data_IF_495670898695
#
_entry.id   IF_495670898695
#
_cell.length_a   1.000
_cell.length_b   1.000
_cell.length_c   1.000
_cell.angle_alpha   90.00
_cell.angle_beta   90.00
_cell.angle_gamma   90.00
#
_symmetry.space_group_name_H-M   'P 1'
#
loop_
_entity.id
_entity.type
_entity.pdbx_description
1 polymer ?
#
# COMPACT_ATOMS: atom_id res chain seq x y z
N UNK A 1 -73.05 65.76 -17.19
CA UNK A 1 -73.66 64.32 -17.69
C UNK A 1 -71.86 63.96 -17.97
N UNK A 2 -71.76 63.13 -17.13
CA UNK A 2 -70.69 61.98 -16.70
C UNK A 2 -69.27 62.97 -15.85
N UNK A 3 -68.61 62.58 -14.84
CA UNK A 3 -68.39 61.18 -14.81
C UNK A 3 -67.11 61.37 -13.80
N UNK A 4 -67.09 61.30 -12.18
CA UNK A 4 -67.13 60.08 -11.66
C UNK A 4 -65.99 59.18 -12.15
N UNK A 5 -64.22 59.72 -12.01
CA UNK A 5 -63.56 58.63 -11.92
C UNK A 5 -62.60 59.16 -11.23
N UNK A 6 -62.70 60.09 -10.06
CA UNK A 6 -61.48 60.75 -9.27
C UNK A 6 -60.96 60.58 -8.32
N UNK A 7 -62.36 59.21 -7.40
CA UNK A 7 -61.73 58.88 -6.23
C UNK A 7 -62.10 57.65 -5.85
N UNK A 8 -60.99 56.88 -6.65
CA UNK A 8 -60.57 55.56 -6.82
C UNK A 8 -58.97 55.52 -7.52
N UNK A 9 -57.88 56.81 -6.36
CA UNK A 9 -56.67 56.93 -6.61
C UNK A 9 -56.49 57.56 -5.22
N UNK A 10 -57.18 57.29 -4.07
CA UNK A 10 -56.33 57.15 -2.91
C UNK A 10 -56.93 56.27 -1.76
N UNK A 11 -56.94 55.15 -2.49
CA UNK A 11 -56.66 53.52 -1.52
C UNK A 11 -55.72 52.45 -2.69
N UNK A 12 -55.42 53.28 -3.36
CA UNK A 12 -53.96 52.42 -4.06
C UNK A 12 -52.21 53.06 -3.99
N UNK A 13 -52.61 53.22 -2.34
CA UNK A 13 -51.03 53.93 -2.10
C UNK A 13 -51.10 53.70 -0.29
N UNK A 14 -50.90 52.47 -0.20
CA UNK A 14 -50.96 52.07 1.27
C UNK A 14 -50.87 50.40 0.58
N UNK A 15 -50.22 50.10 -0.20
CA UNK A 15 -49.90 48.44 -0.54
C UNK A 15 -48.88 48.24 -1.36
N UNK A 16 -47.74 48.61 -1.44
CA UNK A 16 -46.79 47.81 -1.77
C UNK A 16 -45.58 48.26 -1.10
N UNK A 17 -45.36 47.71 0.41
CA UNK A 17 -44.08 47.81 1.22
C UNK A 17 -43.92 46.08 0.25
N UNK A 18 -43.28 45.79 -0.62
CA UNK A 18 -42.49 45.23 -1.15
C UNK A 18 -41.75 45.00 0.46
N UNK A 19 -41.53 43.97 1.27
CA UNK A 19 -40.47 43.72 2.43
C UNK A 19 -39.46 43.45 1.19
N UNK A 20 -38.32 43.92 1.57
CA UNK A 20 -36.66 44.00 1.52
C UNK A 20 -37.07 43.29 2.41
N UNK A 21 -37.06 41.94 2.22
CA UNK A 21 -36.38 41.02 2.88
C UNK A 21 -34.73 40.76 2.44
N UNK A 22 -34.02 41.72 3.32
CA UNK A 22 -32.72 41.42 3.11
C UNK A 22 -32.26 39.86 3.08
N UNK A 23 -32.16 39.11 2.03
CA UNK A 23 -31.43 37.77 1.59
C UNK A 23 -30.57 37.39 2.75
N UNK A 24 -30.06 36.83 3.38
CA UNK A 24 -29.24 36.77 3.98
C UNK A 24 -28.41 36.03 3.48
N UNK A 25 -27.17 36.61 3.66
CA UNK A 25 -25.93 36.06 2.82
C UNK A 25 -25.50 35.15 3.72
N UNK A 26 -24.54 34.26 2.73
CA UNK A 26 -23.95 32.67 4.00
C UNK A 26 -22.65 32.53 3.32
N UNK A 27 -21.74 32.51 4.50
CA UNK A 27 -20.24 33.13 4.36
C UNK A 27 -19.89 31.85 5.29
N UNK A 28 -18.67 31.43 4.23
CA UNK A 28 -17.92 29.61 4.68
C UNK A 28 -16.52 30.26 5.23
N UNK A 29 -16.01 29.68 6.50
CA UNK A 29 -15.14 29.63 7.49
C UNK A 29 -13.90 29.37 6.45
N UNK A 30 -13.92 27.91 5.84
CA UNK A 30 -13.87 27.00 4.82
C UNK A 30 -13.56 27.10 3.73
N UNK A 31 -12.15 27.97 3.41
CA UNK A 31 -12.12 28.85 1.98
C UNK A 31 -11.87 27.13 0.79
N UNK A 32 -11.73 26.25 0.81
CA UNK A 32 -12.15 25.36 -0.05
C UNK A 32 -13.38 24.75 0.15
N UNK A 33 -13.77 24.56 1.02
CA UNK A 33 -15.94 24.26 1.18
C UNK A 33 -16.37 25.31 -0.14
N UNK A 34 -16.36 26.52 0.34
CA UNK A 34 -16.30 27.67 -0.62
C UNK A 34 -16.30 27.49 -2.00
N UNK A 35 -15.11 27.10 -1.87
CA UNK A 35 -14.51 27.11 -3.74
C UNK A 35 -15.39 25.98 -4.64
N UNK A 36 -15.45 24.07 -3.75
CA UNK A 36 -16.35 23.67 -4.05
C UNK A 36 -17.51 24.06 -4.14
N UNK A 37 -18.23 24.58 -3.39
CA UNK A 37 -19.68 24.93 -3.53
C UNK A 37 -19.87 26.26 -4.77
N UNK A 38 -18.66 27.23 -4.74
CA UNK A 38 -18.90 27.86 -5.86
C UNK A 38 -18.94 27.49 -7.34
N UNK A 39 -17.75 25.92 -7.36
CA UNK A 39 -17.94 25.68 -8.75
C UNK A 39 -19.14 24.92 -8.62
N UNK A 40 -20.09 23.93 -8.13
CA UNK A 40 -20.82 23.01 -8.51
C UNK A 40 -21.96 24.06 -8.52
N UNK A 41 -22.17 25.65 -8.24
CA UNK A 41 -23.50 26.21 -8.30
C UNK A 41 -23.15 27.34 -9.53
N UNK A 42 -22.22 26.97 -9.88
CA UNK A 42 -21.50 27.90 -11.03
C UNK A 42 -21.55 29.34 -10.64
N UNK A 43 -20.95 29.66 -9.60
CA UNK A 43 -20.89 31.00 -9.20
C UNK A 43 -19.55 31.51 -9.06
N UNK A 44 -18.60 31.70 -9.63
CA UNK A 44 -17.15 32.09 -9.07
C UNK A 44 -17.12 33.09 -7.97
N UNK A 45 -17.98 34.26 -8.19
CA UNK A 45 -17.65 35.53 -7.78
C UNK A 45 -19.21 35.85 -6.89
N UNK A 46 -18.85 36.24 -6.10
CA UNK A 46 -20.46 37.55 -5.14
C UNK A 46 -20.83 36.81 -4.09
N UNK A 47 -21.88 37.52 -3.25
CA UNK A 47 -22.48 36.81 -2.47
C UNK A 47 -23.12 35.62 -2.25
N UNK A 48 -23.34 34.75 -1.76
CA UNK A 48 -23.73 33.48 -1.93
C UNK A 48 -25.30 33.49 -0.50
N UNK A 49 -26.34 33.35 -1.05
CA UNK A 49 -27.36 33.18 -0.53
C UNK A 49 -28.08 31.66 -0.41
N UNK A 50 -28.93 31.56 0.69
CA UNK A 50 -29.48 30.47 0.71
C UNK A 50 -29.79 29.57 0.06
N UNK A 51 -30.76 30.41 -1.27
CA UNK A 51 -31.70 29.90 -2.42
C UNK A 51 -30.24 29.43 -3.65
N UNK A 52 -28.94 29.89 -3.39
CA UNK A 52 -27.75 29.23 -4.12
C UNK A 52 -27.64 28.00 -3.79
N UNK A 53 -27.87 27.34 -2.60
CA UNK A 53 -27.71 25.88 -2.16
C UNK A 53 -28.61 24.98 -1.89
N UNK A 54 -29.94 25.31 -2.24
CA UNK A 54 -31.05 24.33 -2.51
C UNK A 54 -31.01 23.42 -2.97
N UNK A 55 -30.16 23.68 -4.38
CA UNK A 55 -30.25 22.96 -5.38
C UNK A 55 -28.94 21.78 -5.41
N UNK A 56 -28.21 22.23 -4.12
CA UNK A 56 -26.78 20.97 -4.04
C UNK A 56 -27.20 19.99 -3.26
N UNK A 57 -27.79 18.73 -4.14
CA UNK A 57 -28.17 17.34 -3.78
C UNK A 57 -27.04 16.43 -3.59
N UNK A 58 -25.99 16.68 -4.30
CA UNK A 58 -25.10 16.21 -4.16
C UNK A 58 -23.76 16.36 -4.04
N UNK A 59 -22.63 16.57 -3.19
CA UNK A 59 -21.18 17.41 -3.32
C UNK A 59 -20.06 15.91 -3.23
N UNK A 60 -19.44 16.68 -4.05
CA UNK A 60 -17.37 16.12 -3.83
C UNK A 60 -16.97 16.81 -3.30
N UNK A 61 -16.26 16.50 -1.97
CA UNK A 61 -14.94 17.29 -1.51
C UNK A 61 -13.74 16.07 -1.02
N UNK A 62 -13.95 14.94 -1.84
CA UNK A 62 -13.06 13.89 -1.56
C UNK A 62 -11.50 14.80 -2.14
N UNK A 63 -10.75 14.49 -1.48
CA UNK A 63 -9.25 14.41 -1.72
C UNK A 63 -8.76 15.76 -1.80
N UNK A 64 -9.62 16.76 -0.87
CA UNK A 64 -9.01 18.50 -0.65
C UNK A 64 -8.41 18.65 0.43
N UNK A 65 -7.81 17.52 1.34
CA UNK A 65 -6.94 17.76 2.68
C UNK A 65 -8.11 18.90 3.57
N UNK A 66 -9.06 18.28 3.58
CA UNK A 66 -9.56 19.41 4.63
C UNK A 66 -9.48 18.10 6.31
N UNK A 67 -9.67 19.86 6.81
CA UNK A 67 -9.64 19.27 8.69
C UNK A 67 -10.86 19.36 9.47
N UNK A 68 -11.67 19.99 9.08
CA UNK A 68 -12.93 20.38 9.58
C UNK A 68 -13.97 20.44 8.17
N UNK A 69 -15.50 20.63 8.77
CA UNK A 69 -16.42 20.42 7.87
C UNK A 69 -17.36 22.01 8.05
N UNK A 70 -16.42 23.06 8.58
CA UNK A 70 -17.57 24.32 9.07
C UNK A 70 -17.94 24.80 7.79
N UNK A 71 -18.97 25.13 7.62
CA UNK A 71 -19.68 25.85 6.29
C UNK A 71 -20.83 24.51 6.01
N UNK A 72 -20.57 23.47 6.36
CA UNK A 72 -21.34 22.13 5.79
C UNK A 72 -22.84 22.15 6.45
N UNK A 73 -22.82 22.83 7.47
CA UNK A 73 -24.22 23.26 8.41
C UNK A 73 -25.13 24.37 7.35
N UNK A 74 -24.86 24.88 6.79
CA UNK A 74 -25.70 25.73 5.71
C UNK A 74 -26.46 24.54 4.26
N UNK A 75 -26.15 23.26 4.25
CA UNK A 75 -26.33 22.70 3.50
C UNK A 75 -27.10 21.43 3.38
N UNK A 76 -28.36 22.21 3.67
CA UNK A 76 -29.68 21.23 4.05
C UNK A 76 -30.20 20.45 3.03
N UNK A 77 -29.83 20.72 1.64
CA UNK A 77 -30.34 19.54 0.25
C UNK A 77 -29.18 18.78 -0.21
N UNK A 78 -28.20 18.92 0.99
CA UNK A 78 -27.40 17.54 0.25
C UNK A 78 -27.97 16.30 0.45
N UNK A 79 -27.88 15.11 0.16
CA UNK A 79 -28.52 13.86 0.03
C UNK A 79 -27.34 12.85 0.18
N UNK A 80 -25.93 13.39 -0.80
CA UNK A 80 -25.02 12.18 -0.62
C UNK A 80 -24.01 13.17 -1.20
N UNK A 81 -23.07 13.23 0.18
CA UNK A 81 -21.45 13.66 0.41
C UNK A 81 -20.40 12.59 0.09
N UNK A 82 -19.52 13.27 -0.39
CA UNK A 82 -18.15 11.93 -0.34
C UNK A 82 -17.37 13.11 0.44
N UNK A 83 -16.53 12.99 1.13
CA UNK A 83 -15.50 12.96 2.07
C UNK A 83 -14.47 12.55 2.02
N UNK A 84 -14.46 11.39 1.23
CA UNK A 84 -13.10 10.72 1.54
C UNK A 84 -12.04 11.36 1.42
N UNK A 85 -10.35 10.29 1.66
CA UNK A 85 -9.57 10.83 1.84
C UNK A 85 -9.19 12.53 1.91
N UNK A 86 -9.66 12.75 3.18
CA UNK A 86 -9.27 14.21 3.50
C UNK A 86 -8.57 13.75 5.45
N UNK A 87 -8.50 14.74 6.06
CA UNK A 87 -7.79 14.50 7.15
C UNK A 87 -9.35 15.14 8.46
N UNK A 88 -10.24 15.10 8.28
CA UNK A 88 -11.45 15.11 9.27
C UNK A 88 -11.21 14.20 9.74
N UNK A 89 -10.78 14.98 11.94
CA UNK A 89 -10.99 13.76 12.24
C UNK A 89 -12.75 13.83 13.08
N UNK A 90 -13.34 14.64 12.91
CA UNK A 90 -15.34 15.10 13.65
C UNK A 90 -15.58 15.42 12.66
N UNK A 91 -16.69 14.27 12.25
CA UNK A 91 -18.12 14.48 11.45
C UNK A 91 -19.20 15.01 12.20
N UNK A 92 -19.63 15.42 13.26
CA UNK A 92 -20.38 15.50 14.33
C UNK A 92 -21.57 16.83 13.40
N UNK A 93 -20.48 17.24 12.27
CA UNK A 93 -21.60 18.50 11.50
C UNK A 93 -22.76 17.81 11.07
N UNK A 94 -22.69 16.46 10.53
CA UNK A 94 -23.26 15.94 9.49
C UNK A 94 -24.28 15.32 10.58
N UNK A 95 -24.25 14.82 11.65
CA UNK A 95 -25.85 14.24 12.73
C UNK A 95 -26.89 16.06 12.48
N UNK A 96 -26.41 17.36 11.71
CA UNK A 96 -27.48 17.90 11.91
C UNK A 96 -27.94 18.32 10.17
N UNK A 97 -27.78 17.04 9.32
CA UNK A 97 -27.78 17.51 7.86
C UNK A 97 -28.98 16.15 7.62
N UNK A 98 -30.33 17.54 8.26
CA UNK A 98 -31.28 16.32 8.20
C UNK A 98 -31.73 15.70 6.73
N UNK A 99 -30.95 16.21 5.82
CA UNK A 99 -31.81 15.95 3.90
C UNK A 99 -30.18 14.26 3.76
N UNK A 100 -29.82 13.96 4.27
CA UNK A 100 -28.13 13.27 4.54
C UNK A 100 -28.87 12.16 4.50
N UNK A 101 -28.04 10.87 3.31
CA UNK A 101 -28.80 9.78 2.69
C UNK A 101 -27.78 8.64 2.80
N UNK A 102 -26.57 9.51 2.40
CA UNK A 102 -25.10 8.97 2.39
C UNK A 102 -24.34 9.54 2.29
N UNK A 103 -23.08 9.28 2.85
CA UNK A 103 -22.29 9.74 2.55
C UNK A 103 -20.52 8.63 3.06
N UNK A 104 -19.86 9.23 2.10
CA UNK A 104 -18.40 8.27 2.46
C UNK A 104 -17.39 9.21 2.85
N UNK A 105 -17.14 8.66 4.07
CA UNK A 105 -15.84 9.16 5.08
C UNK A 105 -14.40 8.40 5.01
N UNK A 106 -14.39 7.08 4.15
CA UNK A 106 -13.10 6.29 4.17
C UNK A 106 -11.73 7.28 3.92
N UNK A 107 -10.48 6.93 4.18
CA UNK A 107 -9.80 7.38 4.13
C UNK A 107 -9.01 9.09 5.05
N UNK A 108 -9.98 8.84 5.91
CA UNK A 108 -9.84 9.89 7.19
C UNK A 108 -9.45 9.39 8.73
N UNK A 109 -8.99 10.47 9.39
CA UNK A 109 -8.28 9.63 10.61
C UNK A 109 -9.14 10.20 11.88
N UNK A 110 -10.70 9.05 11.94
CA UNK A 110 -11.35 9.24 12.83
C UNK A 110 -11.36 7.92 13.66
N UNK A 111 -12.19 8.74 14.80
CA UNK A 111 -12.15 6.91 15.67
C UNK A 111 -13.24 6.31 15.41
N UNK A 112 -13.15 5.04 15.24
CA UNK A 112 -14.49 4.47 14.52
C UNK A 112 -15.08 3.69 15.82
N UNK A 113 -14.90 3.77 16.83
CA UNK A 113 -15.77 3.99 17.90
C UNK A 113 -16.78 5.09 18.50
N UNK A 114 -16.77 6.57 17.59
CA UNK A 114 -16.84 7.22 17.96
C UNK A 114 -18.82 7.81 17.72
N UNK A 115 -19.57 8.02 18.22
CA UNK A 115 -21.11 7.98 19.03
C UNK A 115 -21.40 8.64 17.52
N UNK A 116 -21.13 9.68 17.23
CA UNK A 116 -21.44 9.84 15.67
C UNK A 116 -22.14 8.94 14.72
N UNK A 117 -20.72 7.79 14.41
CA UNK A 117 -21.25 6.29 13.60
C UNK A 117 -23.18 5.74 13.91
N UNK A 118 -23.05 5.78 14.80
CA UNK A 118 -24.50 4.84 15.73
C UNK A 118 -25.71 6.33 15.64
N UNK A 119 -25.04 7.58 15.64
CA UNK A 119 -26.11 8.73 15.49
C UNK A 119 -26.89 8.49 14.00
N UNK A 120 -26.03 8.62 13.00
CA UNK A 120 -25.76 9.00 11.51
C UNK A 120 -26.83 7.36 11.11
N UNK A 121 -26.61 6.23 11.92
CA UNK A 121 -27.04 4.92 11.36
C UNK A 121 -28.46 4.69 11.90
N UNK A 122 -28.82 5.44 13.47
CA UNK A 122 -30.03 5.63 13.88
C UNK A 122 -30.67 6.39 13.38
N UNK A 123 -30.22 7.49 12.32
CA UNK A 123 -30.89 8.34 11.21
C UNK A 123 -31.20 7.92 9.74
N UNK A 124 -31.21 6.41 9.83
CA UNK A 124 -31.14 5.98 8.34
C UNK A 124 -29.80 6.18 7.35
N UNK A 125 -28.47 7.26 7.70
CA UNK A 125 -27.63 6.91 6.87
C UNK A 125 -26.76 5.90 6.29
N UNK A 126 -26.68 5.94 5.23
CA UNK A 126 -25.51 4.94 4.81
C UNK A 126 -24.20 5.53 4.98
N UNK A 127 -23.34 5.28 5.80
CA UNK A 127 -21.77 5.45 6.15
C UNK A 127 -21.22 4.38 5.56
N UNK A 128 -20.43 4.55 4.17
CA UNK A 128 -19.23 4.26 3.82
C UNK A 128 -17.98 4.45 4.67
N UNK A 129 -17.40 4.00 5.40
CA UNK A 129 -16.69 3.72 5.84
C UNK A 129 -15.26 3.20 5.57
N UNK A 130 -15.20 2.55 4.42
CA UNK A 130 -14.47 1.86 3.62
C UNK A 130 -14.92 1.63 2.18
N UNK A 131 -14.01 2.31 1.14
CA UNK A 131 -14.58 2.28 -0.21
C UNK A 131 -14.11 0.37 -0.66
N UNK A 132 -14.78 0.48 -1.41
CA UNK A 132 -15.27 -1.16 -1.97
C UNK A 132 -13.85 -1.09 -3.27
N UNK A 133 -12.84 -2.04 -2.56
CA UNK A 133 -11.97 -1.82 -3.38
C UNK A 133 -11.91 -2.76 -4.75
N UNK A 134 -12.09 -2.56 -5.90
CA UNK A 134 -11.90 -3.36 -7.33
C UNK A 134 -11.05 -4.72 -7.13
N UNK A 135 -11.77 -6.26 -7.63
CA UNK A 135 -11.08 -7.14 -7.52
C UNK A 135 -11.11 -7.18 -9.29
N UNK A 136 -9.81 -7.09 -9.37
CA UNK A 136 -9.11 -6.99 -10.68
C UNK A 136 -8.49 -8.34 -11.27
N UNK A 137 -8.71 -9.61 -10.62
CA UNK A 137 -8.62 -10.73 -10.87
C UNK A 137 -9.08 -11.69 -12.30
N UNK A 138 -8.63 -12.20 -12.50
CA UNK A 138 -9.26 -13.52 -13.96
C UNK A 138 -9.57 -15.02 -12.79
N UNK A 139 -10.57 -15.76 -13.18
CA UNK A 139 -10.70 -17.46 -12.54
C UNK A 139 -9.24 -17.95 -13.57
N UNK A 140 -8.56 -17.64 -14.03
CA UNK A 140 -7.29 -18.55 -14.68
C UNK A 140 -6.10 -17.13 -14.49
N UNK A 141 -6.41 -16.30 -13.70
CA UNK A 141 -5.13 -15.17 -13.92
C UNK A 141 -3.80 -16.26 -12.95
N UNK A 142 -2.44 -15.81 -13.22
CA UNK A 142 -1.49 -16.53 -13.15
C UNK A 142 -1.07 -16.65 -11.62
N UNK A 143 -0.77 -17.01 -10.77
CA UNK A 143 0.14 -17.35 -9.88
C UNK A 143 -0.16 -17.66 -8.42
N UNK A 144 0.98 -17.68 -7.82
CA UNK A 144 0.44 -17.31 -6.18
C UNK A 144 0.79 -18.72 -5.02
N UNK A 145 0.68 -18.31 -4.65
CA UNK A 145 0.70 -19.26 -3.13
C UNK A 145 -0.10 -19.03 -2.17
N UNK A 146 -1.64 -19.20 -1.74
CA UNK A 146 -2.35 -18.31 -0.86
C UNK A 146 -2.75 -19.23 0.03
N UNK A 147 -2.25 -19.26 1.46
CA UNK A 147 -3.36 -19.75 2.58
C UNK A 147 -4.28 -18.88 3.15
N UNK A 148 -4.73 -19.41 4.15
CA UNK A 148 -5.96 -18.64 5.12
C UNK A 148 -5.69 -19.32 6.08
N UNK A 149 -5.53 -18.35 7.53
CA UNK A 149 -5.91 -18.76 9.16
C UNK A 149 -6.51 -17.97 9.68
N UNK A 150 -7.70 -18.46 10.13
CA UNK A 150 -8.31 -17.74 10.94
C UNK A 150 -8.39 -17.99 12.56
N UNK A 151 -8.69 -17.18 13.11
CA UNK A 151 -8.66 -16.88 14.79
C UNK A 151 -10.00 -16.09 15.19
N UNK A 152 -11.16 -17.07 15.70
CA UNK A 152 -12.38 -15.79 15.93
C UNK A 152 -12.86 -15.54 14.89
N UNK A 153 -13.06 -13.93 14.99
CA UNK A 153 -13.39 -13.36 13.85
C UNK A 153 -12.28 -12.32 12.91
N UNK A 154 -11.25 -12.57 13.55
CA UNK A 154 -9.10 -11.95 13.13
C UNK A 154 -9.11 -13.25 11.42
N UNK A 155 -9.27 -12.75 10.59
CA UNK A 155 -8.19 -13.96 9.34
C UNK A 155 -7.08 -13.38 8.85
N UNK A 156 -6.07 -14.05 8.46
CA UNK A 156 -4.76 -14.00 7.72
C UNK A 156 -4.84 -14.65 6.56
N UNK A 157 -4.50 -13.68 5.74
CA UNK A 157 -4.24 -14.80 4.55
C UNK A 157 -2.45 -14.76 4.29
N UNK A 158 -2.19 -14.92 4.18
CA UNK A 158 -0.79 -15.29 3.74
C UNK A 158 -0.10 -15.56 2.27
N UNK A 159 -0.09 -14.65 1.57
CA UNK A 159 0.65 -14.88 0.07
C UNK A 159 1.67 -14.61 0.37
N UNK A 160 2.24 -15.91 -0.50
CA UNK A 160 3.61 -16.00 -0.87
C UNK A 160 4.00 -15.34 -2.22
N UNK A 161 4.90 -14.36 -2.61
CA UNK A 161 5.30 -13.17 -3.50
C UNK A 161 6.82 -13.92 -4.37
N UNK A 162 6.97 -12.94 -5.07
CA UNK A 162 8.39 -13.06 -5.73
C UNK A 162 8.12 -11.16 -6.21
N UNK A 163 9.87 -11.00 -6.06
CA UNK A 163 9.78 -9.44 -5.78
C UNK A 163 10.28 -8.57 -7.18
N UNK A 164 10.20 -9.56 -8.37
CA UNK A 164 10.52 -9.30 -9.81
C UNK A 164 9.54 -10.02 -10.64
N UNK A 165 8.35 -9.28 -11.58
CA UNK A 165 7.77 -9.92 -12.55
C UNK A 165 7.93 -9.38 -13.50
N UNK A 166 6.85 -9.99 -14.79
CA UNK A 166 6.40 -9.70 -16.04
C UNK A 166 5.43 -9.13 -16.40
N UNK A 167 5.25 -8.78 -17.15
CA UNK A 167 3.63 -7.51 -17.59
C UNK A 167 2.47 -9.28 -17.74
N UNK A 168 3.06 -10.04 -17.86
CA UNK A 168 1.84 -11.07 -17.38
C UNK A 168 1.16 -12.03 -16.65
N UNK A 169 2.33 -11.38 -15.54
CA UNK A 169 1.43 -11.76 -14.02
C UNK A 169 0.49 -11.00 -13.60
N UNK A 170 -0.17 -10.16 -14.08
CA UNK A 170 -0.85 -9.19 -13.66
C UNK A 170 -2.18 -9.09 -14.71
N UNK A 171 -3.17 -9.30 -14.28
CA UNK A 171 -4.09 -9.38 -12.67
C UNK A 171 -3.71 -10.67 -12.18
N UNK A 172 -3.69 -10.96 -11.14
CA UNK A 172 -3.01 -12.24 -10.58
C UNK A 172 -4.67 -13.29 -10.44
N UNK A 173 -4.94 -14.75 -9.79
CA UNK A 173 -5.72 -14.89 -9.67
C UNK A 173 -6.79 -14.43 -8.77
N UNK A 174 -8.60 -14.60 -9.04
CA UNK A 174 -9.06 -13.65 -8.66
C UNK A 174 -9.22 -14.03 -7.33
N UNK A 175 -8.81 -15.26 -6.54
CA UNK A 175 -8.99 -15.37 -5.04
C UNK A 175 -7.86 -14.94 -4.42
N UNK A 176 -6.89 -14.50 -4.79
CA UNK A 176 -5.98 -13.36 -3.95
C UNK A 176 -6.23 -12.16 -4.15
N UNK A 177 -6.74 -11.82 -5.15
CA UNK A 177 -7.20 -10.49 -5.78
C UNK A 177 -8.15 -10.25 -4.75
N UNK A 178 -9.21 -11.13 -4.42
CA UNK A 178 -10.05 -10.42 -3.54
C UNK A 178 -9.63 -11.01 -2.11
N UNK A 179 -8.76 -12.03 -1.65
CA UNK A 179 -8.47 -11.76 -0.62
C UNK A 179 -7.67 -10.12 0.32
N UNK A 180 -6.86 -9.60 -1.38
CA UNK A 180 -6.23 -8.56 -0.77
C UNK A 180 -7.59 -7.08 -0.42
N UNK A 181 -8.42 -7.75 -1.55
CA UNK A 181 -9.69 -6.49 -1.46
C UNK A 181 -10.51 -6.81 -0.27
N UNK A 182 -10.56 -7.07 0.39
CA UNK A 182 -11.38 -7.68 1.61
C UNK A 182 -10.18 -7.66 3.14
N UNK A 183 -9.20 -7.74 3.09
CA UNK A 183 -8.22 -6.71 3.49
C UNK A 183 -8.40 -5.57 4.34
N UNK A 184 -8.10 -5.82 5.89
CA UNK A 184 -8.01 -4.06 5.81
C UNK A 184 -6.83 -3.21 6.51
N UNK A 185 -5.47 -4.22 6.36
CA UNK A 185 -4.19 -4.34 6.86
C UNK A 185 -3.68 -5.06 5.90
N UNK A 186 -2.39 -4.51 5.29
CA UNK A 186 -1.62 -4.77 4.42
C UNK A 186 -0.76 -5.42 5.19
N UNK A 187 0.09 -6.23 5.21
CA UNK A 187 1.42 -6.75 6.38
C UNK A 187 2.67 -6.98 5.39
N UNK A 188 3.61 -6.37 4.36
CA UNK A 188 4.67 -6.53 3.84
C UNK A 188 5.87 -6.74 4.86
N UNK A 189 6.90 -7.76 4.23
CA UNK A 189 8.22 -7.95 5.03
C UNK A 189 8.70 -6.46 5.37
N UNK A 190 8.99 -5.66 4.66
CA UNK A 190 9.28 -3.86 4.68
C UNK A 190 7.91 -3.13 4.48
N UNK A 191 7.45 -2.34 5.44
CA UNK A 191 6.77 -1.00 4.94
C UNK A 191 7.80 -0.23 4.65
N UNK A 192 7.14 -0.67 2.71
CA UNK A 192 8.02 0.53 1.63
C UNK A 192 7.11 1.89 1.52
N UNK A 193 6.24 2.05 2.19
CA UNK A 193 5.27 3.21 1.97
C UNK A 193 5.51 4.33 3.06
N UNK A 194 5.82 3.92 3.82
CA UNK A 194 6.11 4.51 5.45
C UNK A 194 7.53 5.27 5.46
N UNK A 195 8.77 4.07 4.76
CA UNK A 195 10.35 4.37 4.85
C UNK A 195 10.70 5.87 5.01
N UNK A 196 11.66 6.41 6.15
CA UNK A 196 12.48 7.70 5.76
C UNK A 196 13.86 7.47 5.08
N UNK A 197 13.81 7.96 3.03
CA UNK A 197 14.68 7.86 2.67
C UNK A 197 16.17 7.98 3.27
N UNK A 198 16.28 9.05 4.09
CA UNK A 198 17.94 9.54 4.70
C UNK A 198 18.08 8.26 5.75
N UNK A 199 16.97 7.48 6.49
CA UNK A 199 17.66 6.60 7.38
C UNK A 199 17.86 5.13 6.70
N UNK A 200 17.41 5.11 5.27
CA UNK A 200 17.59 3.80 4.58
C UNK A 200 19.16 4.17 3.87
N UNK A 201 19.57 5.40 3.61
CA UNK A 201 20.75 5.73 2.93
C UNK A 201 21.64 5.97 3.88
N UNK A 202 21.08 6.04 4.84
CA UNK A 202 22.08 6.15 6.35
C UNK A 202 22.69 5.27 6.76
N UNK A 203 22.02 4.13 6.52
CA UNK A 203 21.95 2.52 7.17
C UNK A 203 23.10 1.81 6.21
N UNK A 204 22.14 2.28 4.67
CA UNK A 204 23.11 1.96 3.38
C UNK A 204 24.30 2.10 3.66
N UNK A 205 24.44 2.78 3.49
CA UNK A 205 26.20 3.42 4.03
C UNK A 205 27.03 3.42 4.76
N UNK A 206 26.40 2.54 6.25
CA UNK A 206 27.09 2.33 7.37
C UNK A 206 27.71 0.73 7.04
N UNK A 207 26.64 0.07 6.61
CA UNK A 207 26.55 -1.36 6.41
C UNK A 207 27.59 -1.98 4.75
N UNK A 208 27.21 -0.55 3.98
CA UNK A 208 28.13 -1.28 2.60
C UNK A 208 28.97 -0.94 2.30
N UNK A 209 29.43 -0.04 2.95
CA UNK A 209 30.48 0.85 1.99
C UNK A 209 32.09 0.52 3.07
N UNK A 210 33.64 0.70 3.00
CA UNK A 210 34.42 0.66 3.19
C UNK A 210 34.72 1.58 4.64
N UNK A 211 34.75 1.74 5.44
CA UNK A 211 34.59 2.87 6.33
C UNK A 211 36.57 3.07 6.72
N UNK A 212 37.20 2.27 6.44
CA UNK A 212 38.67 2.22 6.47
C UNK A 212 39.29 3.20 5.23
N UNK A 213 38.52 3.20 3.79
CA UNK A 213 38.84 3.98 3.03
C UNK A 213 39.55 3.12 1.76
N UNK A 214 40.05 2.00 2.03
CA UNK A 214 39.88 0.77 1.57
C UNK A 214 39.10 0.84 0.15
N UNK A 215 39.51 0.06 -0.82
CA UNK A 215 38.24 -0.19 -1.97
C UNK A 215 38.38 -1.38 -2.22
N UNK A 216 36.95 -2.41 -2.70
CA UNK A 216 36.48 -3.37 -3.73
C UNK A 216 37.99 -3.81 -4.09
N UNK A 217 39.02 -3.26 -4.72
CA UNK A 217 40.38 -3.69 -5.62
C UNK A 217 40.87 -3.91 -4.33
N UNK A 218 41.25 -3.56 -3.24
CA UNK A 218 41.57 -4.02 -2.10
C UNK A 218 41.44 -5.17 -1.34
N UNK A 219 40.22 -5.71 -1.74
CA UNK A 219 39.34 -7.38 -0.57
C UNK A 219 39.01 -7.92 -1.79
N UNK A 220 39.18 -8.18 -2.78
CA UNK A 220 39.15 -9.75 -3.99
C UNK A 220 39.87 -9.52 -4.34
N UNK A 221 40.18 -11.40 -5.14
CA UNK A 221 41.43 -11.24 -6.08
C UNK A 221 40.78 -10.40 -7.20
N UNK A 222 42.42 -10.00 -8.00
CA UNK A 222 42.56 -9.34 -9.13
C UNK A 222 41.77 -10.17 -10.51
N UNK A 223 41.71 -11.28 -10.63
CA UNK A 223 40.82 -11.80 -12.15
C UNK A 223 39.42 -11.64 -11.65
N UNK A 224 38.86 -11.50 -10.05
CA UNK A 224 37.38 -11.47 -9.88
C UNK A 224 37.23 -9.87 -10.09
N UNK A 225 38.16 -8.88 -9.83
CA UNK A 225 38.00 -7.35 -9.76
C UNK A 225 38.07 -7.39 -11.47
N UNK A 226 38.32 -8.20 -12.41
CA UNK A 226 38.57 -7.76 -13.78
C UNK A 226 37.02 -8.16 -13.95
N UNK A 227 36.68 -9.45 -13.80
CA UNK A 227 35.09 -9.93 -14.36
C UNK A 227 34.33 -8.76 -13.44
N UNK A 228 33.89 -8.62 -12.04
CA UNK A 228 33.13 -7.29 -11.63
C UNK A 228 33.57 -6.40 -12.75
N UNK A 229 34.82 -5.44 -12.84
CA UNK A 229 34.64 -4.35 -13.76
C UNK A 229 33.74 -4.24 -15.51
N UNK A 230 34.07 -5.84 -15.84
CA UNK A 230 33.61 -6.01 -17.40
C UNK A 230 32.19 -6.14 -16.92
N UNK A 231 31.32 -6.76 -16.12
CA UNK A 231 30.29 -7.24 -15.74
C UNK A 231 29.88 -5.33 -15.73
N UNK A 232 29.97 -4.73 -15.24
CA UNK A 232 29.45 -3.95 -14.57
C UNK A 232 29.49 -2.78 -15.66
N UNK A 233 30.41 -2.97 -16.53
CA UNK A 233 30.56 -1.90 -17.82
C UNK A 233 29.03 -2.51 -19.30
N UNK A 234 29.49 -3.91 -18.93
CA UNK A 234 28.22 -4.59 -20.07
C UNK A 234 27.02 -3.81 -19.27
N UNK A 235 26.58 -3.64 -18.16
CA UNK A 235 25.41 -3.49 -17.16
C UNK A 235 25.45 -1.80 -17.36
N UNK A 236 26.22 -1.11 -18.26
CA UNK A 236 26.30 0.44 -18.08
C UNK A 236 26.92 1.28 -16.99
N UNK A 237 27.28 0.54 -15.99
CA UNK A 237 27.87 1.44 -14.74
C UNK A 237 29.28 1.09 -14.85
N UNK A 238 29.71 2.27 -14.39
CA UNK A 238 31.43 2.60 -14.04
C UNK A 238 31.81 2.05 -12.93
N UNK A 239 32.49 0.70 -12.71
CA UNK A 239 33.24 0.82 -11.17
C UNK A 239 33.77 1.70 -10.34
N UNK A 240 34.15 3.14 -10.98
CA UNK A 240 34.43 4.07 -9.91
C UNK A 240 33.30 4.88 -9.22
N UNK A 241 32.10 4.68 -9.53
CA UNK A 241 30.46 4.74 -8.78
C UNK A 241 30.58 3.65 -7.59
N UNK A 242 30.95 2.39 -7.69
CA UNK A 242 30.74 1.56 -6.90
C UNK A 242 31.89 0.89 -6.14
N UNK A 243 33.18 1.68 -6.58
CA UNK A 243 34.36 0.60 -5.65
C UNK A 243 34.37 1.18 -4.43
N UNK A 244 34.03 1.65 -3.67
CA UNK A 244 33.79 1.80 -2.43
C UNK A 244 32.78 0.81 -1.60
N UNK A 245 32.22 0.33 -2.22
CA UNK A 245 30.86 -0.87 -1.84
C UNK A 245 31.70 -2.18 -1.53
N UNK A 246 31.63 -2.82 -0.16
CA UNK A 246 31.65 -4.12 -0.28
C UNK A 246 31.08 -5.45 -1.18
N UNK A 247 31.87 -6.53 -1.31
CA UNK A 247 31.31 -7.71 -2.05
C UNK A 247 29.36 -7.91 -2.29
N UNK A 248 29.20 -7.94 -1.15
CA UNK A 248 27.82 -8.40 -0.35
C UNK A 248 26.71 -7.33 -1.16
N UNK A 249 26.88 -6.03 -1.18
CA UNK A 249 26.21 -5.10 -2.01
C UNK A 249 26.13 -5.11 -3.85
N UNK A 250 27.57 -5.31 -3.96
CA UNK A 250 27.84 -5.46 -5.26
C UNK A 250 26.73 -6.04 -6.25
N UNK A 251 26.93 -7.54 -5.17
CA UNK A 251 26.20 -8.78 -5.87
C UNK A 251 24.79 -8.17 -5.98
N UNK A 252 24.22 -8.22 -4.47
CA UNK A 252 23.11 -7.39 -5.16
C UNK A 252 22.57 -6.44 -6.17
N UNK A 253 23.26 -5.27 -6.18
CA UNK A 253 23.66 -4.34 -7.00
C UNK A 253 23.41 -4.93 -8.63
N UNK A 254 24.27 -5.57 -8.73
CA UNK A 254 24.51 -6.31 -10.31
C UNK A 254 23.35 -6.84 -10.57
N UNK A 255 22.41 -8.26 -9.68
CA UNK A 255 21.21 -8.57 -9.75
C UNK A 255 19.83 -7.21 -10.37
N UNK A 256 20.06 -6.62 -9.65
CA UNK A 256 19.39 -5.37 -9.48
C UNK A 256 19.22 -4.58 -10.93
N UNK A 257 20.59 -4.44 -11.61
CA UNK A 257 21.00 -4.31 -12.81
C UNK A 257 20.73 -4.97 -14.42
N UNK A 258 20.67 -6.35 -14.12
CA UNK A 258 20.59 -7.22 -15.03
C UNK A 258 18.76 -7.38 -15.02
N UNK A 259 18.27 -7.67 -13.70
CA UNK A 259 17.12 -7.56 -14.11
C UNK A 259 16.06 -5.78 -14.62
N UNK A 260 17.01 -4.43 -14.32
CA UNK A 260 16.31 -3.66 -15.16
C UNK A 260 16.92 -3.54 -16.69
N UNK A 261 18.15 -4.22 -16.89
CA UNK A 261 18.45 -4.57 -18.26
C UNK A 261 17.19 -5.46 -19.22
N UNK A 262 16.99 -6.21 -18.33
CA UNK A 262 15.86 -7.22 -19.09
C UNK A 262 14.51 -6.89 -19.16
N UNK A 263 14.63 -5.56 -18.38
CA UNK A 263 12.98 -5.16 -18.45
C UNK A 263 11.98 -5.47 -17.75
N UNK A 264 12.34 -6.56 -16.80
CA UNK A 264 11.51 -7.03 -15.45
C UNK A 264 10.99 -5.97 -14.67
N UNK A 265 10.17 -6.00 -14.52
CA UNK A 265 9.16 -5.36 -13.44
C UNK A 265 9.23 -5.69 -12.08
N UNK A 266 8.51 -4.90 -11.39
CA UNK A 266 8.30 -4.60 -9.63
C UNK A 266 7.56 -6.55 -9.81
N UNK A 267 7.86 -6.61 -8.64
CA UNK A 267 7.45 -8.03 -7.73
C UNK A 267 5.95 -7.71 -7.38
N UNK A 268 5.04 -8.89 -7.24
CA UNK A 268 4.07 -9.18 -6.49
C UNK A 268 3.56 -8.21 -5.57
N UNK A 269 4.75 -8.26 -4.59
CA UNK A 269 4.42 -7.58 -3.52
C UNK A 269 4.83 -6.26 -3.60
N UNK A 270 5.44 -5.41 -4.52
CA UNK A 270 5.16 -3.89 -4.49
C UNK A 270 3.78 -3.98 -5.70
N UNK A 271 3.38 -4.92 -6.13
CA UNK A 271 2.07 -4.59 -7.11
C UNK A 271 0.71 -4.23 -5.75
N UNK A 272 0.83 -5.22 -4.83
CA UNK A 272 0.24 -5.24 -3.42
C UNK A 272 0.14 -3.50 -2.94
N UNK A 273 2.03 -3.49 -2.86
CA UNK A 273 1.83 -2.38 -1.62
C UNK A 273 1.28 -1.20 -2.56
N UNK A 274 1.74 -0.92 -4.05
CA UNK A 274 1.62 0.39 -4.56
C UNK A 274 -0.12 0.36 -4.34
N UNK A 275 -0.98 -0.40 -4.47
CA UNK A 275 -2.32 -0.44 -4.29
C UNK A 275 -2.87 -0.35 -3.44
N UNK A 276 -2.30 -0.43 -1.62
CA UNK A 276 -2.57 -0.42 -0.44
C UNK A 276 -2.57 0.94 -0.76
N UNK A 277 -1.20 2.20 -0.91
CA UNK A 277 -1.41 3.24 -1.03
C UNK A 277 -2.64 3.77 -1.50
N UNK A 278 -2.83 3.60 -2.96
CA UNK A 278 -4.11 4.14 -3.75
C UNK A 278 -5.39 3.84 -3.13
N UNK A 279 -5.15 2.25 -2.54
CA UNK A 279 -6.91 1.88 -1.44
C UNK A 279 -6.83 2.56 -0.24
N UNK A 280 -5.63 2.97 0.18
CA UNK A 280 -5.46 3.85 1.40
C UNK A 280 -5.41 2.99 2.72
N UNK A 281 -5.44 1.58 2.20
CA UNK A 281 -5.04 0.76 3.51
C UNK A 281 -4.09 0.82 4.09
N UNK A 282 -3.99 0.47 5.76
CA UNK A 282 -2.91 0.64 6.48
C UNK A 282 -2.05 -0.66 6.14
N UNK A 283 -0.98 -0.32 6.15
CA UNK A 283 0.32 -0.90 5.83
C UNK A 283 1.28 -1.38 7.30
N UNK A 284 1.64 -2.73 7.55
CA UNK A 284 2.40 -2.82 9.03
C UNK A 284 3.36 -3.77 8.29
N UNK A 285 4.72 -3.50 8.23
CA UNK A 285 5.47 -4.33 8.40
C UNK A 285 5.95 -5.58 8.98
N UNK A 286 6.51 -6.75 8.63
CA UNK A 286 7.06 -7.37 10.15
C UNK A 286 8.40 -7.40 10.02
N UNK A 287 9.22 -6.50 9.10
CA UNK A 287 10.83 -6.25 9.62
C UNK A 287 11.29 -5.08 9.15
N UNK A 288 12.25 -4.14 9.73
CA UNK A 288 13.04 -3.18 9.42
C UNK A 288 14.03 -3.72 7.96
N UNK A 289 14.07 -2.36 7.15
CA UNK A 289 15.09 -2.59 6.32
C UNK A 289 16.79 -2.48 6.76
N UNK A 290 17.10 -2.21 8.02
CA UNK A 290 18.34 -2.46 8.66
C UNK A 290 18.22 -3.62 9.41
N UNK A 291 17.55 -4.87 9.60
CA UNK A 291 17.49 -6.11 10.01
C UNK A 291 17.69 -6.79 8.60
N UNK A 292 17.27 -6.77 7.09
CA UNK A 292 17.27 -7.26 6.46
C UNK A 292 18.83 -7.07 5.86
N UNK A 293 19.07 -5.99 5.83
CA UNK A 293 21.07 -5.53 5.46
C UNK A 293 21.67 -6.18 6.11
N UNK A 294 21.60 -6.28 7.45
CA UNK A 294 22.21 -6.63 8.24
C UNK A 294 22.77 -8.36 8.12
N UNK A 295 21.61 -9.11 7.34
CA UNK A 295 21.81 -10.35 7.03
C UNK A 295 22.92 -10.83 6.08
N UNK A 296 22.99 -10.25 5.50
CA UNK A 296 23.97 -10.12 3.73
C UNK A 296 25.54 -9.53 4.75
N UNK A 297 25.21 -8.25 5.15
CA UNK A 297 26.33 -7.14 6.12
C UNK A 297 27.42 -8.05 7.13
N UNK A 298 26.71 -8.88 7.86
CA UNK A 298 26.89 -9.75 9.01
C UNK A 298 28.14 -10.95 8.34
N UNK A 299 27.69 -11.41 7.64
CA UNK A 299 28.51 -12.57 6.94
C UNK A 299 30.14 -12.50 6.72
N UNK A 300 30.52 -13.44 6.39
CA UNK A 300 32.03 -13.47 6.65
C UNK A 300 33.03 -12.98 5.52
N UNK A 301 33.78 -11.98 5.35
CA UNK A 301 34.75 -11.14 3.82
C UNK A 301 34.69 -12.23 2.99
N UNK A 302 34.86 -13.21 3.13
CA UNK A 302 34.82 -14.70 2.45
C UNK A 302 33.53 -15.11 1.71
N UNK A 303 32.76 -15.18 2.47
CA UNK A 303 31.32 -15.94 1.93
C UNK A 303 31.10 -14.43 1.20
N UNK A 304 30.93 -13.05 1.56
CA UNK A 304 30.68 -11.87 0.35
C UNK A 304 31.57 -11.99 -0.74
N UNK A 305 32.66 -12.32 -0.85
CA UNK A 305 33.28 -12.67 -2.19
C UNK A 305 32.98 -13.94 -2.90
N UNK A 306 32.43 -14.75 -1.95
CA UNK A 306 31.60 -16.40 -2.91
C UNK A 306 30.04 -15.62 -3.76
N UNK A 307 29.60 -14.62 -2.72
CA UNK A 307 28.17 -14.09 -3.28
C UNK A 307 28.18 -13.33 -4.49
N UNK A 308 29.70 -12.56 -4.55
CA UNK A 308 30.17 -11.69 -5.55
C UNK A 308 30.18 -12.67 -6.73
N UNK A 309 30.95 -13.42 -6.74
CA UNK A 309 31.76 -14.72 -7.71
C UNK A 309 30.31 -15.11 -8.38
N UNK A 310 29.17 -15.54 -7.42
CA UNK A 310 27.62 -16.14 -8.43
C UNK A 310 27.02 -15.37 -8.65
N UNK A 311 26.64 -13.98 -7.93
CA UNK A 311 26.01 -12.86 -9.10
C UNK A 311 26.78 -12.72 -10.32
N UNK A 312 27.85 -12.79 -11.16
CA UNK A 312 28.49 -12.44 -11.97
C UNK A 312 28.32 -13.59 -13.08
N UNK A 313 27.00 -13.96 -13.23
CA UNK A 313 26.42 -14.87 -14.30
C UNK A 313 26.01 -13.96 -15.50
N UNK A 314 26.42 -14.70 -16.90
CA UNK A 314 26.22 -14.04 -17.79
C UNK A 314 23.99 -13.62 -17.71
N UNK A 315 24.27 -12.70 -18.69
CA UNK A 315 22.75 -11.72 -18.14
C UNK A 315 21.68 -12.88 -19.32
N UNK A 316 22.24 -13.66 -20.36
CA UNK A 316 21.54 -15.01 -20.94
C UNK A 316 21.07 -15.84 -19.91
N UNK A 317 22.17 -16.47 -19.00
CA UNK A 317 22.01 -17.41 -17.63
C UNK A 317 21.24 -16.97 -17.03
N UNK A 318 21.08 -16.12 -16.61
CA UNK A 318 20.27 -14.89 -15.24
C UNK A 318 19.15 -14.94 -16.16
N UNK A 319 18.68 -14.23 -17.05
CA UNK A 319 17.39 -14.55 -17.86
C UNK A 319 16.41 -15.50 -17.95
N UNK A 320 17.26 -16.94 -18.44
CA UNK A 320 17.17 -17.99 -18.34
C UNK A 320 16.44 -18.68 -17.24
N UNK A 321 17.28 -18.27 -15.87
CA UNK A 321 16.92 -18.81 -14.64
C UNK A 321 15.73 -17.90 -13.71
N UNK A 322 15.60 -16.67 -14.39
CA UNK A 322 14.23 -15.96 -13.75
C UNK A 322 12.87 -16.73 -14.42
N UNK A 323 13.13 -16.73 -15.64
CA UNK A 323 11.89 -16.89 -16.68
C UNK A 323 11.60 -18.70 -16.04
N UNK A 324 12.60 -19.73 -15.81
CA UNK A 324 11.64 -20.62 -15.45
C UNK A 324 11.53 -20.21 -13.43
N UNK A 325 12.31 -19.77 -12.78
CA UNK A 325 11.12 -19.06 -11.99
C UNK A 325 10.33 -18.77 -11.96
N UNK A 326 9.77 -17.78 -12.80
CA UNK A 326 8.27 -17.06 -12.86
C UNK A 326 8.10 -18.00 -13.48
N UNK A 327 8.00 -18.90 -14.40
CA UNK A 327 6.84 -20.07 -14.70
C UNK A 327 6.45 -21.14 -13.80
N UNK A 328 6.86 -21.74 -12.80
CA UNK A 328 7.02 -22.09 -11.49
C UNK A 328 6.28 -21.69 -10.61
N UNK A 329 6.26 -20.35 -10.38
CA UNK A 329 5.59 -19.42 -9.94
C UNK A 329 4.27 -18.92 -10.20
N UNK A 330 4.24 -19.07 -11.49
CA UNK A 330 2.63 -18.98 -12.69
C UNK A 330 2.43 -20.40 -12.14
N UNK A 331 2.63 -21.09 -12.29
CA UNK A 331 2.08 -22.53 -12.21
C UNK A 331 1.66 -22.89 -10.79
N UNK A 332 2.19 -22.05 -9.48
CA UNK A 332 2.24 -22.53 -8.33
C UNK A 332 2.25 -24.03 -7.66
N UNK A 333 3.02 -24.09 -8.13
CA UNK A 333 3.46 -26.16 -7.96
C UNK A 333 4.80 -25.64 -6.92
N UNK A 334 4.13 -26.18 -5.39
CA UNK A 334 5.25 -25.66 -4.41
C UNK A 334 6.66 -26.86 -4.34
N UNK A 335 6.55 -28.51 -4.79
CA UNK A 335 7.54 -29.25 -4.86
C UNK A 335 8.79 -29.10 -6.14
N UNK A 336 8.14 -28.65 -7.17
CA UNK A 336 9.00 -27.94 -8.29
C UNK A 336 9.45 -26.87 -8.19
N UNK A 337 8.88 -26.14 -7.32
CA UNK A 337 9.60 -24.42 -7.28
C UNK A 337 10.73 -24.73 -6.10
N UNK A 338 10.63 -25.25 -5.08
CA UNK A 338 11.71 -25.87 -4.14
C UNK A 338 12.71 -26.56 -4.83
N UNK A 339 12.10 -27.97 -5.65
CA UNK A 339 13.41 -28.57 -6.36
C UNK A 339 14.72 -27.71 -7.13
N UNK A 340 13.74 -26.73 -7.99
CA UNK A 340 14.48 -25.88 -8.67
C UNK A 340 15.49 -25.22 -7.87
N UNK A 341 15.10 -24.95 -6.66
CA UNK A 341 16.19 -24.20 -5.64
C UNK A 341 17.07 -24.98 -5.40
N UNK A 342 16.95 -26.23 -5.55
CA UNK A 342 18.40 -27.24 -4.60
C UNK A 342 18.98 -28.07 -5.97
N UNK A 343 20.13 -27.74 -5.53
CA UNK A 343 21.18 -28.55 -6.39
C UNK A 343 21.69 -29.99 -5.75
N UNK A 344 20.67 -31.10 -6.12
CA UNK A 344 21.30 -32.30 -5.72
C UNK A 344 22.35 -32.76 -5.52
N UNK A 345 22.79 -32.48 -4.27
CA UNK A 345 24.65 -33.59 -3.85
C UNK A 345 25.10 -32.25 -4.10
N UNK A 346 24.97 -31.12 -4.49
CA UNK A 346 25.87 -30.02 -3.13
C UNK A 346 25.86 -30.07 -2.05
N UNK A 347 27.29 -29.77 -1.97
CA UNK A 347 28.20 -29.78 -0.64
C UNK A 347 27.66 -28.29 -0.09
N UNK A 348 26.62 -28.15 1.14
CA UNK A 348 26.68 -26.70 1.70
C UNK A 348 27.53 -26.36 2.01
N UNK A 349 27.94 -25.32 2.60
CA UNK A 349 29.46 -24.83 3.43
C UNK A 349 28.81 -24.87 4.76
N UNK A 350 29.62 -24.83 5.37
CA UNK A 350 28.91 -24.09 6.97
C UNK A 350 28.25 -22.66 7.42
N UNK A 351 28.92 -21.91 6.81
CA UNK A 351 28.50 -20.27 6.52
C UNK A 351 27.24 -20.34 5.19
N UNK A 352 27.23 -21.11 3.93
CA UNK A 352 26.26 -21.07 3.48
C UNK A 352 24.94 -21.27 4.19
N UNK A 353 24.96 -22.49 5.04
CA UNK A 353 24.08 -23.19 6.11
C UNK A 353 23.84 -21.75 7.65
N UNK A 354 24.86 -21.22 7.85
CA UNK A 354 24.37 -20.26 8.75
C UNK A 354 23.79 -18.78 7.99
N UNK A 355 23.98 -18.58 6.38
CA UNK A 355 23.04 -18.11 6.04
C UNK A 355 22.18 -17.67 5.49
N UNK A 356 21.62 -19.28 5.66
CA UNK A 356 20.74 -19.68 4.87
C UNK A 356 19.52 -19.99 6.12
N UNK A 357 19.82 -20.26 7.44
CA UNK A 357 19.21 -19.91 8.50
C UNK A 357 19.03 -18.63 9.06
N UNK A 358 19.74 -17.85 8.92
CA UNK A 358 19.34 -16.36 9.25
C UNK A 358 18.74 -15.57 8.00
N UNK A 359 18.44 -15.83 6.89
CA UNK A 359 17.93 -15.26 5.82
C UNK A 359 16.49 -16.01 5.67
N UNK A 360 16.27 -17.31 6.37
CA UNK A 360 14.91 -18.13 5.97
C UNK A 360 14.42 -18.10 7.45
N UNK A 361 15.06 -19.08 8.41
CA UNK A 361 14.79 -19.71 9.37
C UNK A 361 14.00 -18.69 10.97
N UNK A 362 15.21 -18.09 10.99
CA UNK A 362 15.52 -16.72 12.09
C UNK A 362 14.19 -16.02 11.95
N UNK A 363 13.86 -15.21 10.65
CA UNK A 363 13.15 -14.25 10.01
C UNK A 363 11.64 -15.18 9.84
N UNK A 364 11.60 -16.42 9.77
CA UNK A 364 9.99 -17.29 9.62
C UNK A 364 9.65 -17.35 10.96
N UNK A 365 10.57 -17.58 12.16
CA UNK A 365 9.83 -17.51 13.62
C UNK A 365 9.27 -15.99 13.87
N UNK A 366 10.03 -15.08 13.88
CA UNK A 366 10.00 -13.55 14.01
C UNK A 366 8.54 -13.13 13.28
N UNK A 367 8.34 -13.54 11.84
CA UNK A 367 7.31 -13.21 11.18
C UNK A 367 5.70 -14.65 11.63
N UNK A 368 6.24 -15.26 12.10
CA UNK A 368 5.28 -16.14 12.83
C UNK A 368 5.18 -15.64 14.21
N UNK A 369 5.59 -14.91 14.61
CA UNK A 369 5.61 -14.81 16.39
C UNK A 369 4.34 -13.14 15.76
N UNK A 370 4.90 -12.23 15.40
CA UNK A 370 3.97 -11.02 14.85
C UNK A 370 2.66 -11.25 14.12
N UNK A 371 2.61 -12.59 13.59
CA UNK A 371 1.31 -13.08 12.88
C UNK A 371 0.42 -13.89 13.65
N UNK A 372 1.02 -14.60 14.98
CA UNK A 372 0.22 -14.79 16.12
C UNK A 372 -0.41 -13.62 17.04
N UNK A 373 0.23 -12.59 16.99
CA UNK A 373 0.26 -11.48 18.20
C UNK A 373 -1.67 -10.82 17.09
N UNK A 374 -1.38 -11.10 15.78
CA UNK A 374 -2.10 -10.32 14.84
C UNK A 374 -3.43 -11.55 15.57
N UNK A 375 -3.76 -12.57 15.46
CA UNK A 375 -4.17 -13.72 15.08
C UNK A 375 -5.10 -14.08 16.85
N UNK A 376 -3.99 -13.01 17.82
CA UNK A 376 -4.43 -13.12 19.55
C UNK A 376 -5.15 -11.85 20.15
N UNK A 377 -4.99 -10.77 19.03
CA UNK A 377 -5.29 -9.65 19.32
C UNK A 377 -7.11 -9.46 19.01
N UNK A 378 -7.56 -10.75 18.27
CA UNK A 378 -9.00 -10.53 18.23
C UNK A 378 -9.74 -10.07 17.64
N UNK A 379 -9.20 -8.46 16.91
CA UNK A 379 -9.53 -7.12 16.74
C UNK A 379 -10.90 -7.76 15.47
N UNK A 380 -10.77 -8.34 14.56
CA UNK A 380 -12.16 -8.72 13.60
C UNK A 380 -11.90 -8.22 12.23
N UNK A 381 -10.50 -8.02 12.20
CA UNK A 381 -9.39 -7.63 10.82
C UNK A 381 -8.95 -8.61 9.99
N UNK A 382 -9.10 -8.26 8.76
CA UNK A 382 -8.24 -8.87 8.22
C UNK A 382 -7.06 -8.87 7.37
N UNK A 383 -6.25 -9.84 7.80
CA UNK A 383 -4.45 -9.18 7.40
C UNK A 383 -4.54 -9.86 5.90
N UNK A 384 -3.44 -9.22 5.13
CA UNK A 384 -2.93 -9.67 4.02
C UNK A 384 -1.44 -9.35 4.10
N UNK A 385 -0.86 -10.53 4.51
CA UNK A 385 0.38 -11.00 4.95
C UNK A 385 1.23 -10.97 3.20
N UNK A 386 1.91 -10.43 2.74
CA UNK A 386 2.67 -10.55 1.43
C UNK A 386 4.22 -10.90 1.84
N UNK A 387 4.61 -11.74 1.84
CA UNK A 387 6.05 -12.25 2.34
C UNK A 387 6.64 -13.02 0.74
N UNK A 388 8.55 -13.07 0.57
CA UNK A 388 8.81 -14.15 -0.44
C UNK A 388 7.87 -15.71 -0.12
N UNK A 389 7.79 -16.59 -1.41
CA UNK A 389 7.39 -17.25 -1.58
C UNK A 389 8.29 -18.61 -0.65
N UNK A 390 9.17 -18.33 -0.39
CA UNK A 390 10.46 -19.55 0.72
C UNK A 390 10.05 -19.57 2.08
N UNK A 391 9.26 -18.24 2.91
CA UNK A 391 8.65 -17.66 3.84
C UNK A 391 7.66 -19.24 4.17
N UNK A 392 6.98 -19.38 3.33
CA UNK A 392 5.81 -20.00 2.82
C UNK A 392 6.24 -21.67 2.78
N UNK A 393 7.42 -21.70 1.75
CA UNK A 393 7.49 -22.99 1.52
C UNK A 393 8.47 -23.75 2.60
N UNK A 394 9.49 -22.77 2.06
CA UNK A 394 11.18 -23.92 2.66
C UNK A 394 11.08 -24.23 4.53
N UNK A 395 11.01 -25.39 4.57
CA UNK A 395 10.83 -25.64 6.11
C UNK A 395 12.47 -25.08 6.86
N UNK A 396 12.03 -24.72 8.14
CA UNK A 396 10.95 -24.63 8.66
C UNK A 396 10.46 -23.22 8.54
N UNK A 397 8.75 -23.23 7.91
CA UNK A 397 8.20 -21.93 6.77
C UNK A 397 7.35 -21.80 8.21
N UNK A 398 6.82 -20.26 7.83
CA UNK A 398 5.60 -19.84 8.39
C UNK A 398 4.29 -20.54 8.50
N UNK A 399 3.80 -21.14 7.71
CA UNK A 399 3.10 -21.79 7.94
C UNK A 399 2.90 -23.35 8.91
N UNK A 400 4.16 -23.79 8.84
CA UNK A 400 4.10 -25.08 9.85
C UNK A 400 4.41 -24.59 11.25
N UNK A 401 4.73 -23.02 11.02
CA UNK A 401 5.19 -22.55 13.04
C UNK A 401 3.70 -22.72 13.47
N UNK A 402 3.08 -21.94 12.55
CA UNK A 402 1.82 -21.48 12.68
C UNK A 402 0.93 -22.83 13.52
N UNK A 403 1.17 -23.92 12.38
CA UNK A 403 0.87 -25.28 12.78
C UNK A 403 0.85 -25.89 13.91
N UNK A 404 2.14 -25.77 14.10
CA UNK A 404 2.60 -26.52 15.93
C UNK A 404 2.40 -25.64 16.86
N UNK A 405 1.91 -24.10 16.05
CA UNK A 405 1.28 -23.25 17.39
C UNK A 405 -0.16 -23.83 17.62
N UNK A 406 -0.85 -24.70 16.66
CA UNK A 406 -2.15 -24.80 16.78
C UNK A 406 -2.86 -24.39 16.22
N UNK A 407 -3.00 -23.27 15.23
CA UNK A 407 -3.32 -23.11 14.14
C UNK A 407 -4.14 -24.00 12.86
N UNK A 408 -5.18 -23.77 12.23
CA UNK A 408 -5.66 -24.37 10.78
C UNK A 408 -4.96 -23.56 10.13
N UNK A 409 -3.95 -24.03 9.38
CA UNK A 409 -3.70 -23.19 7.83
C UNK A 409 -3.77 -23.96 6.45
N UNK A 410 -5.23 -23.21 5.75
CA UNK A 410 -6.02 -23.53 4.95
C UNK A 410 -4.82 -23.28 3.35
N UNK A 411 -5.03 -24.20 2.36
CA UNK A 411 -4.51 -23.59 1.40
C UNK A 411 -5.98 -23.17 0.62
N UNK A 412 -5.46 -21.49 0.02
CA UNK A 412 -6.64 -21.12 -1.18
C UNK A 412 -6.33 -21.39 -2.93
N UNK A 413 -5.03 -21.24 -2.69
CA UNK A 413 -4.90 -21.00 -4.35
C UNK A 413 -3.40 -22.00 -4.09
#
# INVERSE_FOLDING_TARGET
MKRTLYHLFLIVMAVVMIGCQSEETISFSNETIEESIRVEIDKEEGEIFAEDLDEITELDLSGLELKDLDGLEHLDAVEVLYLQNNNISDFTVLEDMESLQKVTIAGNPYDETAEFLGELSDQDVEVITKLAVEVLGTPNGPGGFLWKVENGETVVYLQGTIHTATEDFYPLNEEIEKAYAEADVIVPEIDLVNLNPMEVQGTTMELAVYQDGTTIEDHIPSDLYEKLDSTLKELGMPIDMLKNYKPWFLSSTIQQLMMQQLGYIQGVDEYFLTRADEDGKEVIGLETVEEQLRIFAETSPEYQIEMLEEALIDLEEFDTQMQEMFDLYKEGDEELLLESLTEEGAEVSEEEQAFMEALNDERNYGMAETIEDFLEEDSGDTYFVIVGSLHLLMEPHVRSILEEAGYEVERVH
#
